data_IF_012874971067
#
_entry.id   IF_012874971067
#
_cell.length_a   1.000
_cell.length_b   1.000
_cell.length_c   1.000
_cell.angle_alpha   90.00
_cell.angle_beta   90.00
_cell.angle_gamma   90.00
#
_symmetry.space_group_name_H-M   'P 1'
#
loop_
_entity.id
_entity.type
_entity.pdbx_description
1 polymer ?
#
# COMPACT_ATOMS: atom_id res chain seq x y z
N UNK A 1 16.53 9.39 29.04
CA UNK A 1 16.17 8.99 27.30
C UNK A 1 14.94 9.61 27.26
N UNK A 2 14.01 9.14 27.97
CA UNK A 2 12.69 9.72 27.35
C UNK A 2 12.35 11.18 27.27
N UNK A 3 12.29 11.76 28.67
CA UNK A 3 12.32 13.22 28.88
C UNK A 3 12.86 13.94 27.41
N UNK A 4 14.40 14.15 27.32
CA UNK A 4 14.55 14.53 26.51
C UNK A 4 14.10 14.56 24.93
N UNK A 5 13.92 13.25 24.20
CA UNK A 5 12.84 13.05 23.11
C UNK A 5 11.79 13.97 23.25
N UNK A 6 11.17 13.89 24.04
CA UNK A 6 9.77 14.43 24.51
C UNK A 6 9.62 16.09 24.68
N UNK A 7 10.40 16.65 25.30
CA UNK A 7 11.00 18.17 24.67
C UNK A 7 11.37 18.20 23.55
N UNK A 8 12.49 17.44 22.61
CA UNK A 8 12.57 17.55 21.51
C UNK A 8 11.71 17.71 20.23
N UNK A 9 10.34 16.90 20.90
CA UNK A 9 9.87 16.27 19.78
C UNK A 9 8.71 17.39 19.91
N UNK A 10 8.55 18.16 21.00
CA UNK A 10 7.38 19.22 21.02
C UNK A 10 8.11 20.54 20.76
N UNK A 11 9.52 20.95 21.29
CA UNK A 11 9.93 21.98 20.16
C UNK A 11 10.34 22.25 18.91
N UNK A 12 10.73 20.76 18.18
CA UNK A 12 10.93 20.71 16.61
C UNK A 12 9.40 20.49 15.69
N UNK A 13 9.32 21.40 15.31
CA UNK A 13 8.13 20.95 14.27
C UNK A 13 8.04 20.22 13.49
N UNK A 14 9.46 20.11 12.60
CA UNK A 14 10.40 19.20 11.46
C UNK A 14 10.41 18.06 11.65
N UNK A 15 10.40 17.33 13.30
CA UNK A 15 10.76 16.06 13.96
C UNK A 15 9.08 15.43 13.93
N UNK A 16 8.10 16.47 13.98
CA UNK A 16 6.55 15.83 14.66
C UNK A 16 6.39 15.43 12.82
N UNK A 17 6.48 16.34 12.03
CA UNK A 17 6.01 15.98 10.80
C UNK A 17 6.16 14.83 10.21
N UNK A 18 8.10 14.73 10.45
CA UNK A 18 8.09 13.52 10.11
C UNK A 18 8.02 12.09 10.86
N UNK A 19 7.36 12.34 12.03
CA UNK A 19 7.15 11.30 13.02
C UNK A 19 5.68 10.61 12.42
N UNK A 20 4.91 12.07 12.32
CA UNK A 20 3.21 11.64 12.00
C UNK A 20 3.34 11.17 10.38
N UNK A 21 4.18 11.69 9.77
CA UNK A 21 3.88 11.00 8.06
C UNK A 21 4.59 9.58 8.26
N UNK A 22 5.64 9.31 9.17
CA UNK A 22 5.64 7.64 8.67
C UNK A 22 4.46 6.89 9.91
N UNK A 23 4.28 7.32 11.02
CA UNK A 23 3.12 6.86 11.68
C UNK A 23 2.07 6.64 10.40
N UNK A 24 1.38 7.65 9.96
CA UNK A 24 0.26 7.11 9.01
C UNK A 24 0.91 6.86 7.61
N UNK A 25 1.80 6.60 7.48
CA UNK A 25 2.35 5.19 6.50
C UNK A 25 1.94 3.87 7.25
N UNK A 26 2.90 3.64 8.29
CA UNK A 26 2.54 2.05 9.27
C UNK A 26 0.92 1.68 9.28
N UNK A 27 0.34 2.94 9.61
CA UNK A 27 -1.11 3.03 10.51
C UNK A 27 -2.11 2.41 8.90
N UNK A 28 -1.67 3.44 7.84
CA UNK A 28 -3.01 2.85 6.75
C UNK A 28 -2.58 1.70 5.78
N UNK A 29 -0.55 1.19 6.17
CA UNK A 29 -0.52 -0.20 6.06
C UNK A 29 -0.94 -1.43 7.03
N UNK A 30 -1.15 -0.96 8.65
CA UNK A 30 -1.88 -2.24 9.34
C UNK A 30 -3.78 -2.28 8.65
N UNK A 31 -3.82 -0.80 8.49
CA UNK A 31 -5.77 -0.92 7.87
C UNK A 31 -5.72 -1.50 7.06
N UNK A 32 -4.99 -1.56 5.80
CA UNK A 32 -5.06 -1.66 4.71
C UNK A 32 -4.36 -3.87 4.62
N UNK A 33 -3.52 -4.72 5.41
CA UNK A 33 -3.58 -5.65 6.26
C UNK A 33 -4.59 -6.17 6.41
N UNK A 34 -5.17 -5.70 7.97
CA UNK A 34 -6.26 -6.24 8.39
C UNK A 34 -7.71 -6.16 7.16
N UNK A 35 -8.01 -5.13 6.78
CA UNK A 35 -8.92 -5.23 5.81
C UNK A 35 -9.17 -6.01 4.87
N UNK A 36 -7.43 -6.47 4.28
CA UNK A 36 -7.21 -8.37 3.23
C UNK A 36 -7.33 -9.52 4.19
N UNK A 37 -7.52 -8.93 5.57
CA UNK A 37 -7.19 -10.14 6.53
C UNK A 37 -8.98 -10.82 6.15
N UNK A 38 -9.45 -12.48 5.79
CA UNK A 38 -11.04 -12.61 5.59
C UNK A 38 -11.04 -13.22 6.61
N UNK A 39 -12.13 -13.46 7.28
CA UNK A 39 -13.17 -14.47 8.77
C UNK A 39 -12.31 -14.05 9.86
N UNK A 40 -11.19 -12.86 9.96
CA UNK A 40 -10.80 -12.89 10.88
C UNK A 40 -10.25 -11.83 11.72
N UNK A 41 -10.54 -10.60 10.72
CA UNK A 41 -10.11 -9.44 10.93
C UNK A 41 -8.96 -8.95 11.31
N UNK A 42 -7.53 -9.89 11.66
CA UNK A 42 -6.49 -10.22 11.60
C UNK A 42 -6.22 -10.14 13.25
N UNK A 43 -7.12 -10.96 13.66
CA UNK A 43 -7.33 -11.83 14.73
C UNK A 43 -6.50 -12.84 14.95
N UNK A 44 -5.49 -13.03 15.44
CA UNK A 44 -4.68 -14.21 16.05
C UNK A 44 -5.47 -15.56 16.56
N UNK A 45 -6.03 -16.29 15.84
CA UNK A 45 -6.36 -17.27 16.87
C UNK A 45 -6.05 -18.19 17.98
N UNK A 46 -4.25 -18.29 17.29
CA UNK A 46 -3.75 -19.67 18.14
C UNK A 46 -2.75 -18.88 18.81
N UNK A 47 -2.37 -19.54 20.29
CA UNK A 47 -1.45 -18.77 21.36
C UNK A 47 -0.04 -19.57 20.70
N UNK A 48 0.00 -20.34 19.90
CA UNK A 48 1.44 -21.38 19.41
C UNK A 48 1.97 -20.24 18.73
N UNK A 49 3.32 -19.96 19.23
CA UNK A 49 4.65 -18.44 18.17
C UNK A 49 4.25 -19.06 16.79
N UNK A 50 4.60 -20.07 16.63
CA UNK A 50 4.57 -20.64 15.05
C UNK A 50 3.74 -20.45 14.51
N UNK A 51 2.29 -20.71 14.50
CA UNK A 51 0.62 -20.45 13.83
C UNK A 51 0.76 -18.81 13.41
N UNK A 52 1.33 -18.10 15.13
CA UNK A 52 1.34 -16.63 14.82
C UNK A 52 1.88 -16.34 13.80
N UNK A 53 3.31 -16.51 13.54
CA UNK A 53 4.70 -16.00 12.51
C UNK A 53 3.79 -16.49 10.89
N UNK A 54 3.34 -17.61 11.33
CA UNK A 54 3.17 -17.85 9.66
C UNK A 54 1.89 -17.28 9.34
N UNK A 55 0.47 -16.95 10.24
CA UNK A 55 -0.01 -15.94 10.04
C UNK A 55 -0.12 -14.69 9.40
N UNK A 56 0.72 -14.09 10.38
CA UNK A 56 2.08 -12.64 9.73
C UNK A 56 2.09 -12.79 8.44
N UNK A 57 3.72 -13.39 7.96
CA UNK A 57 3.66 -13.64 6.85
C UNK A 57 2.79 -14.05 5.58
N UNK A 58 2.02 -14.72 5.95
CA UNK A 58 0.86 -14.89 5.08
C UNK A 58 0.14 -13.44 4.60
N UNK A 59 -0.41 -12.50 5.55
CA UNK A 59 -0.86 -11.87 5.72
C UNK A 59 0.17 -10.80 4.77
N UNK A 60 1.05 -10.55 5.13
CA UNK A 60 1.86 -9.99 4.61
C UNK A 60 2.10 -9.90 2.95
N UNK A 61 2.32 -11.40 2.57
CA UNK A 61 2.55 -11.67 1.15
C UNK A 61 1.64 -11.43 0.43
N UNK A 62 0.32 -11.78 1.03
CA UNK A 62 -0.85 -11.33 0.11
C UNK A 62 -1.26 -9.23 0.44
N UNK A 63 -0.56 -9.11 0.81
CA UNK A 63 -0.87 -7.57 1.25
C UNK A 63 0.28 -6.96 0.32
N UNK A 64 1.13 -7.36 0.12
CA UNK A 64 2.32 -7.03 -0.67
C UNK A 64 1.80 -7.11 -2.11
N UNK A 65 1.48 -8.40 -2.58
CA UNK A 65 1.11 -8.79 -3.86
C UNK A 65 -0.22 -7.73 -4.43
N UNK A 66 -1.00 -7.14 -3.15
CA UNK A 66 -1.98 -6.58 -4.10
C UNK A 66 -1.81 -4.93 -4.22
N UNK A 67 -0.53 -4.95 -3.28
CA UNK A 67 -0.25 -3.27 -3.38
C UNK A 67 0.46 -3.17 -4.62
N UNK A 68 1.44 -4.47 -4.99
CA UNK A 68 2.03 -4.11 -6.36
C UNK A 68 1.08 -4.71 -7.33
N UNK A 69 0.04 -5.10 -7.10
CA UNK A 69 -1.31 -4.79 -8.57
C UNK A 69 -1.34 -3.51 -8.76
N UNK A 70 -1.67 -2.81 -7.29
CA UNK A 70 -2.54 -1.36 -7.54
C UNK A 70 -1.38 -0.46 -7.77
N UNK A 71 -0.26 -0.57 -7.41
CA UNK A 71 1.09 0.31 -8.33
C UNK A 71 0.90 -0.04 -9.95
N UNK A 72 0.69 -0.91 -10.17
CA UNK A 72 0.56 -1.11 -11.91
C UNK A 72 -0.42 -0.79 -12.34
N UNK A 73 -1.84 -0.77 -11.41
CA UNK A 73 -2.97 -0.20 -12.38
C UNK A 73 -2.89 0.97 -12.08
N UNK A 74 -2.24 1.93 -10.92
CA UNK A 74 -1.89 3.10 -10.84
C UNK A 74 -1.39 3.81 -12.23
N UNK A 75 0.08 3.05 -12.00
CA UNK A 75 0.74 3.60 -13.32
C UNK A 75 0.04 3.78 -14.74
N UNK A 76 -0.58 2.65 -14.81
CA UNK A 76 -1.39 2.52 -16.17
C UNK A 76 -2.21 3.67 -16.14
N UNK A 77 -3.08 3.95 -15.51
CA UNK A 77 -4.21 4.87 -15.52
C UNK A 77 -2.96 6.25 -15.77
N UNK A 78 -2.18 6.85 -14.87
CA UNK A 78 -1.55 8.16 -15.28
C UNK A 78 -0.91 7.65 -16.10
N UNK A 79 -0.88 7.05 -16.81
CA UNK A 79 0.26 6.50 -18.19
C UNK A 79 -1.10 7.00 -19.29
N UNK A 80 -2.32 6.29 -19.09
CA UNK A 80 -3.49 6.95 -20.18
C UNK A 80 -3.64 8.03 -19.57
N UNK A 81 -3.75 8.85 -18.13
CA UNK A 81 -4.19 10.21 -18.51
C UNK A 81 -3.52 11.23 -19.12
N UNK A 82 -2.07 11.28 -18.89
CA UNK A 82 -1.12 11.85 -19.92
C UNK A 82 -1.22 11.75 -21.45
N UNK A 83 -1.45 10.30 -21.78
CA UNK A 83 -1.89 10.38 -23.19
C UNK A 83 -3.03 11.19 -23.78
N UNK A 84 -3.76 11.04 -22.81
CA UNK A 84 -5.31 11.99 -23.11
C UNK A 84 -4.77 13.79 -23.05
N UNK A 85 -3.75 13.74 -22.57
CA UNK A 85 -3.32 15.31 -22.45
C UNK A 85 -3.89 15.67 -21.41
N UNK A 86 -4.13 15.29 -20.49
CA UNK A 86 -4.18 15.61 -18.93
C UNK A 86 -2.52 15.90 -18.23
N UNK A 87 -2.96 17.63 -17.52
CA UNK A 87 -1.39 17.30 -16.89
C UNK A 87 -1.89 16.79 -15.77
N UNK A 88 -0.47 15.89 -15.05
CA UNK A 88 -0.53 15.47 -13.94
C UNK A 88 0.97 16.43 -13.14
N UNK A 89 0.76 16.68 -12.16
CA UNK A 89 1.58 17.11 -11.62
C UNK A 89 2.40 16.14 -10.33
N UNK A 90 4.12 16.08 -10.64
CA UNK A 90 4.55 15.20 -9.92
C UNK A 90 4.32 15.32 -8.19
N UNK A 91 4.41 15.98 -7.69
CA UNK A 91 3.89 16.18 -6.14
C UNK A 91 2.74 15.86 -5.95
N UNK A 92 1.60 15.44 -6.56
CA UNK A 92 -0.11 14.87 -6.40
C UNK A 92 0.82 13.29 -6.89
N UNK A 93 1.27 12.58 -7.32
CA UNK A 93 2.37 11.14 -7.12
C UNK A 93 3.06 11.32 -5.65
N UNK A 94 2.85 12.09 -5.03
CA UNK A 94 4.41 12.21 -4.08
C UNK A 94 3.29 11.36 -2.66
N UNK A 95 2.18 11.96 -2.96
CA UNK A 95 0.83 11.69 -2.13
C UNK A 95 -0.12 10.46 -2.52
N UNK A 96 0.11 9.69 -3.15
CA UNK A 96 -0.56 8.64 -3.56
C UNK A 96 -0.40 7.17 -2.84
N UNK A 97 -1.24 6.88 -1.98
CA UNK A 97 -1.34 5.42 -1.48
C UNK A 97 -1.44 4.51 -2.09
N UNK A 98 -0.98 3.38 -2.34
CA UNK A 98 -1.09 1.77 -3.17
C UNK A 98 -1.96 1.34 -2.23
N UNK A 99 -2.65 1.65 -1.41
CA UNK A 99 -3.78 0.60 -0.05
C UNK A 99 -5.53 1.10 -0.86
N UNK A 100 -5.43 1.56 -2.00
CA UNK A 100 -6.75 1.50 -2.19
C UNK A 100 -7.63 0.12 -2.53
N UNK A 101 -8.90 0.77 -1.68
CA UNK A 101 -9.71 -1.21 -1.70
C UNK A 101 -10.73 -1.35 -2.60
N UNK A 102 -11.27 0.28 -2.78
CA UNK A 102 -12.99 0.45 -3.17
C UNK A 102 -12.68 -0.57 -4.87
N UNK A 103 -11.89 -0.77 -5.61
CA UNK A 103 -11.59 -1.70 -6.94
C UNK A 103 -11.58 -3.06 -7.03
N UNK A 104 -11.28 -3.38 -5.48
CA UNK A 104 -10.85 -4.97 -5.13
C UNK A 104 -11.69 -5.67 -4.77
N UNK A 105 -12.47 -6.20 -5.28
CA UNK A 105 -13.31 -6.94 -5.23
C UNK A 105 -13.64 -8.07 -3.98
N UNK A 106 -13.67 -8.24 -2.69
CA UNK A 106 -12.77 -8.99 -1.54
C UNK A 106 -13.81 -10.21 -1.00
N UNK A 107 -15.33 -10.07 -1.61
CA UNK A 107 -15.94 -11.17 -1.41
C UNK A 107 -17.35 -11.51 -2.57
N UNK A 108 -17.70 -12.64 -2.64
CA UNK A 108 -18.14 -13.17 -4.05
C UNK A 108 -17.38 -14.03 -4.93
N UNK A 109 -18.05 -14.26 -5.89
CA UNK A 109 -17.50 -15.49 -6.81
C UNK A 109 -16.63 -14.59 -7.88
N UNK A 110 -15.33 -15.63 -7.74
CA UNK A 110 -14.93 -15.11 -8.72
C UNK A 110 -14.72 -16.13 -9.74
N UNK A 111 -14.79 -15.72 -11.19
CA UNK A 111 -15.14 -16.38 -12.21
C UNK A 111 -13.54 -15.83 -12.82
N UNK A 112 -12.66 -17.01 -13.10
CA UNK A 112 -11.08 -17.11 -13.45
C UNK A 112 -11.01 -17.40 -14.21
N UNK A 113 -10.91 -16.89 -15.72
CA UNK A 113 -10.56 -17.89 -17.13
C UNK A 113 -9.16 -17.60 -16.86
N UNK A 114 -8.39 -19.64 -17.12
CA UNK A 114 -7.45 -19.84 -16.77
C UNK A 114 -6.70 -19.87 -18.21
N UNK A 115 -7.28 -19.65 -19.22
CA UNK A 115 -6.82 -19.14 -20.88
C UNK A 115 -6.78 -17.90 -21.28
N UNK A 116 -7.14 -16.93 -20.35
CA UNK A 116 -7.04 -15.44 -20.62
C UNK A 116 -5.80 -15.00 -19.84
N UNK A 117 -4.40 -14.51 -21.31
CA UNK A 117 -3.52 -14.18 -20.33
C UNK A 117 -3.66 -12.80 -20.32
N UNK A 118 -2.83 -12.58 -18.79
CA UNK A 118 -3.08 -11.28 -18.42
C UNK A 118 -1.81 -10.20 -19.09
N UNK A 119 -2.00 -8.97 -19.37
CA UNK A 119 -1.65 -8.27 -19.76
C UNK A 119 -0.17 -7.50 -19.40
N UNK A 120 1.04 -7.89 -19.95
CA UNK A 120 2.16 -7.66 -20.16
C UNK A 120 2.76 -7.07 -18.90
N UNK A 121 3.35 -7.36 -17.48
CA UNK A 121 3.70 -6.21 -16.80
C UNK A 121 5.12 -5.55 -17.20
N UNK A 122 5.20 -3.92 -17.45
CA UNK A 122 5.86 -3.61 -17.41
C UNK A 122 6.93 -3.46 -16.00
N UNK A 123 7.78 -4.13 -15.55
CA UNK A 123 7.99 -4.44 -14.21
C UNK A 123 9.16 -2.55 -13.84
N UNK A 124 9.22 -2.09 -15.19
CA UNK A 124 9.84 -0.67 -14.61
C UNK A 124 9.09 0.09 -14.06
N UNK A 125 7.69 0.11 -14.52
CA UNK A 125 6.92 0.95 -13.76
C UNK A 125 7.37 2.05 -14.06
N UNK A 126 7.51 2.97 -14.95
CA UNK A 126 8.54 4.17 -15.74
C UNK A 126 7.27 5.07 -16.01
N UNK A 127 6.92 6.29 -14.97
CA UNK A 127 6.15 7.13 -15.46
C UNK A 127 6.87 8.85 -16.24
N UNK A 128 8.07 8.05 -16.40
CA UNK A 128 8.78 9.04 -17.52
C UNK A 128 9.13 10.36 -17.01
N UNK A 129 8.93 10.49 -15.61
CA UNK A 129 9.22 12.38 -15.14
C UNK A 129 11.02 12.16 -15.28
N UNK A 130 11.32 13.53 -15.89
CA UNK A 130 12.55 13.83 -15.40
C UNK A 130 13.06 14.17 -13.61
N UNK A 131 13.65 13.38 -13.26
CA UNK A 131 14.01 13.35 -11.62
C UNK A 131 14.94 14.80 -12.07
N UNK A 132 14.26 16.31 -10.67
CA UNK A 132 15.10 17.03 -10.50
C UNK A 132 16.79 17.14 -10.07
#
# INVERSE_FOLDING_TARGET
>A
MRTVFLLQYISYIDMRRTITATTNKVEAYNGFSKWLSFGGLGIIADNDPEQQEKAIKYEDLVANAVIFQNVVDITMVIRQLRKEGHYVDPDDLSVLSPYLMEHIKRFGDYVIDLEERPEPLDGRLGLGFKTA
#
